data_IF_054628653262
#
_entry.id   IF_054628653262
#
_cell.length_a   1.000
_cell.length_b   1.000
_cell.length_c   1.000
_cell.angle_alpha   90.00
_cell.angle_beta   90.00
_cell.angle_gamma   90.00
#
_symmetry.space_group_name_H-M   'P 1'
#
loop_
_entity.id
_entity.type
_entity.pdbx_description
1 polymer ?
#
# COMPACT_ATOMS: atom_id res chain seq x y z
N UNK A 1 11.83 -2.97 4.59
CA UNK A 1 11.46 -2.21 5.44
C UNK A 1 12.67 -1.73 6.08
N UNK A 2 13.41 -2.57 7.22
CA UNK A 2 14.30 -2.21 7.57
C UNK A 2 15.14 -0.42 7.92
N UNK A 3 15.15 -0.05 6.62
CA UNK A 3 15.85 1.24 6.20
C UNK A 3 14.22 2.21 6.87
N UNK A 4 13.28 1.85 6.17
CA UNK A 4 12.82 3.46 6.52
C UNK A 4 12.15 3.27 8.52
N UNK A 5 12.43 1.79 8.96
CA UNK A 5 11.82 1.75 10.51
C UNK A 5 13.62 2.32 11.07
N UNK A 6 14.47 2.55 10.69
CA UNK A 6 15.97 3.22 11.14
C UNK A 6 15.81 4.32 10.62
N UNK A 7 15.70 5.42 9.63
CA UNK A 7 15.43 6.79 9.55
C UNK A 7 14.51 7.26 10.20
N UNK A 8 13.19 6.48 10.46
CA UNK A 8 12.06 7.19 11.42
C UNK A 8 12.34 7.18 12.81
N UNK A 9 13.14 6.48 13.21
CA UNK A 9 13.66 6.09 14.67
C UNK A 9 14.37 7.08 14.94
N UNK A 10 15.52 7.39 13.63
CA UNK A 10 16.47 8.70 13.75
C UNK A 10 15.96 9.69 14.21
N UNK A 11 15.49 10.10 13.64
CA UNK A 11 14.26 11.19 13.15
C UNK A 11 13.36 11.29 14.29
N UNK A 12 12.71 10.43 14.99
CA UNK A 12 12.22 10.49 16.44
C UNK A 12 13.06 11.33 17.58
N UNK A 13 13.97 10.40 17.61
CA UNK A 13 15.00 10.39 18.18
C UNK A 13 15.72 11.96 18.36
N UNK A 14 15.82 12.78 17.04
CA UNK A 14 16.59 13.73 16.70
C UNK A 14 15.59 15.18 17.33
N UNK A 15 14.25 14.89 17.15
CA UNK A 15 13.38 16.30 17.28
C UNK A 15 12.59 15.67 17.98
N UNK A 16 12.82 14.74 19.27
CA UNK A 16 11.95 14.40 20.11
C UNK A 16 10.89 14.38 19.85
N UNK A 17 10.04 13.68 18.95
CA UNK A 17 8.67 13.69 18.56
C UNK A 17 8.16 12.20 18.73
N UNK A 18 7.43 12.17 18.78
CA UNK A 18 6.78 10.83 19.02
C UNK A 18 6.82 9.98 18.16
N UNK A 19 7.09 8.22 17.97
CA UNK A 19 7.05 7.38 16.66
C UNK A 19 5.67 6.92 16.96
N UNK A 20 4.64 6.87 15.85
CA UNK A 20 3.92 5.53 14.98
C UNK A 20 4.02 5.16 14.22
N UNK A 21 3.66 3.64 14.69
CA UNK A 21 3.53 2.49 13.50
C UNK A 21 2.51 2.66 12.82
N UNK A 22 2.54 2.44 11.45
CA UNK A 22 1.00 2.37 10.64
C UNK A 22 1.16 1.57 9.85
N UNK A 23 0.03 0.95 9.33
CA UNK A 23 -0.01 -0.56 8.16
C UNK A 23 -0.16 0.19 7.26
N UNK A 24 0.24 -0.32 6.27
CA UNK A 24 0.80 0.41 4.98
C UNK A 24 -0.70 0.27 4.13
N UNK A 25 -1.30 -0.55 3.89
CA UNK A 25 -2.66 -0.56 3.41
C UNK A 25 -3.74 -0.09 3.84
N UNK A 26 -3.84 0.35 5.41
CA UNK A 26 -4.86 1.40 5.87
C UNK A 26 -4.30 2.57 5.89
N UNK A 27 -3.02 2.81 5.56
CA UNK A 27 -2.79 3.95 5.16
C UNK A 27 -3.24 4.15 3.90
N UNK A 28 -3.12 3.22 2.76
CA UNK A 28 -3.96 3.72 1.64
C UNK A 28 -5.08 4.23 1.75
N UNK A 29 -6.04 3.27 2.35
CA UNK A 29 -7.73 3.46 2.35
C UNK A 29 -7.79 4.98 3.41
N UNK A 30 -7.32 5.20 4.44
CA UNK A 30 -7.33 6.30 5.25
C UNK A 30 -7.07 7.68 4.58
N UNK A 31 -6.00 7.52 4.14
CA UNK A 31 -5.99 8.71 3.09
C UNK A 31 -6.90 8.86 2.08
N UNK A 32 -7.23 7.82 0.97
CA UNK A 32 -8.36 7.81 0.26
C UNK A 32 -9.93 8.64 0.54
N UNK A 33 -10.34 7.91 1.52
CA UNK A 33 -11.50 8.37 2.75
C UNK A 33 -11.33 10.11 2.63
N UNK A 34 -10.28 10.43 3.25
CA UNK A 34 -9.91 11.49 3.45
C UNK A 34 -10.19 12.30 2.35
N UNK A 35 -9.03 12.30 1.25
CA UNK A 35 -9.27 13.24 0.04
C UNK A 35 -10.59 13.19 -0.86
N UNK A 36 -11.21 12.17 -0.51
CA UNK A 36 -12.42 11.46 -1.85
C UNK A 36 -13.78 12.02 -0.43
N UNK A 37 -13.63 12.16 0.94
CA UNK A 37 -14.90 12.18 1.58
C UNK A 37 -15.63 10.74 1.65
N UNK A 38 -15.60 9.61 1.34
CA UNK A 38 -15.99 8.66 1.33
C UNK A 38 -15.57 8.23 2.54
N UNK A 39 -17.23 7.79 3.09
CA UNK A 39 -17.35 7.09 4.39
C UNK A 39 -16.99 5.83 4.83
N UNK A 40 -17.40 4.79 4.11
CA UNK A 40 -17.29 3.58 4.31
C UNK A 40 -17.59 2.84 3.30
N UNK A 41 -16.17 2.87 2.58
CA UNK A 41 -16.05 2.44 1.40
C UNK A 41 -15.38 1.12 0.98
N UNK A 42 -15.67 -0.02 0.28
CA UNK A 42 -15.48 -1.41 -0.29
C UNK A 42 -14.29 -0.58 -1.19
N UNK A 43 -13.19 -0.78 -0.62
CA UNK A 43 -11.95 -0.53 -1.66
C UNK A 43 -11.30 -2.00 -2.15
N UNK A 44 -11.11 -1.61 -3.43
CA UNK A 44 -10.31 -2.30 -4.03
C UNK A 44 -8.87 -1.67 -4.25
N UNK A 45 -8.25 -2.33 -3.56
CA UNK A 45 -6.63 -2.02 -3.38
C UNK A 45 -5.97 -2.67 -4.25
N UNK A 46 -4.94 -1.79 -5.30
CA UNK A 46 -4.03 -2.52 -6.84
C UNK A 46 -3.17 -1.29 -6.59
N UNK A 47 -2.24 -2.82 -6.36
CA UNK A 47 -0.40 -2.39 -6.57
C UNK A 47 0.40 -2.86 -7.04
N UNK A 48 1.29 -3.04 -7.35
CA UNK A 48 2.85 -3.72 -7.69
C UNK A 48 2.80 -4.77 -6.91
N UNK A 49 2.74 -4.75 -5.68
CA UNK A 49 2.66 -5.96 -4.83
C UNK A 49 1.69 -6.37 -4.28
N UNK A 50 0.44 -5.65 -4.10
CA UNK A 50 -0.83 -6.01 -3.76
C UNK A 50 -2.14 -5.79 -4.99
N UNK A 51 -2.93 -7.05 -4.29
CA UNK A 51 -4.29 -7.02 -5.68
C UNK A 51 -5.92 -7.47 -4.27
N UNK A 52 -6.18 -7.04 -3.87
CA UNK A 52 -6.97 -7.19 -2.57
C UNK A 52 -8.62 -6.54 -2.82
N UNK A 53 -9.65 -6.34 -2.18
CA UNK A 53 -10.57 -6.42 -2.02
C UNK A 53 -10.73 -5.86 0.06
N UNK A 54 -10.73 -4.73 0.40
CA UNK A 54 -10.70 -4.56 1.97
C UNK A 54 -11.76 -4.10 1.86
N UNK A 55 -12.63 -4.01 3.46
CA UNK A 55 -13.75 -3.29 3.86
C UNK A 55 -13.94 -3.17 5.35
N UNK A 56 -14.19 -1.85 5.70
CA UNK A 56 -14.35 -1.73 7.38
C UNK A 56 -15.41 -3.08 7.87
N UNK A 57 -15.58 -4.14 9.00
CA UNK A 57 -16.15 -5.07 9.26
C UNK A 57 -16.19 -5.63 10.50
N UNK A 58 -16.90 -5.63 11.54
CA UNK A 58 -17.18 -5.97 12.97
C UNK A 58 -15.61 -5.25 13.69
N UNK A 59 -15.70 -4.24 13.60
CA UNK A 59 -14.54 -2.62 14.16
C UNK A 59 -12.86 -3.37 13.54
N UNK A 60 -12.77 -3.73 12.43
CA UNK A 60 -11.60 -4.16 12.02
C UNK A 60 -11.68 -4.19 10.88
N UNK A 61 -10.82 -3.27 9.90
CA UNK A 61 -10.34 -3.90 8.38
C UNK A 61 -10.17 -5.03 7.61
N UNK A 62 -10.94 -5.87 7.29
CA UNK A 62 -10.60 -7.17 6.68
C UNK A 62 -10.41 -7.21 4.97
N UNK A 63 -10.02 -8.30 4.75
CA UNK A 63 -10.15 -8.41 3.41
C UNK A 63 -11.09 -9.77 2.99
N UNK A 64 -11.85 -9.43 1.92
CA UNK A 64 -13.08 -9.93 1.86
C UNK A 64 -12.82 -10.57 0.38
N UNK A 65 -11.43 -10.44 -0.19
CA UNK A 65 -10.96 -11.53 -1.70
C UNK A 65 -9.83 -10.86 -1.21
N UNK A 66 -8.92 -11.99 -2.42
CA UNK A 66 -7.37 -11.36 -2.64
C UNK A 66 -6.85 -11.82 -3.63
N UNK A 67 -5.85 -11.64 -4.35
CA UNK A 67 -5.07 -12.62 -5.81
C UNK A 67 -4.51 -13.65 -4.69
N UNK A 68 -4.43 -14.89 -5.13
CA UNK A 68 -3.86 -16.31 -5.00
C UNK A 68 -2.85 -16.06 -5.06
N UNK A 69 -1.98 -15.61 -6.08
CA UNK A 69 -0.49 -15.30 -6.89
C UNK A 69 0.38 -14.08 -6.88
N UNK A 70 0.03 -13.58 -8.08
CA UNK A 70 0.64 -12.17 -7.71
C UNK A 70 -0.39 -10.66 -7.85
N UNK A 71 0.04 -10.26 -7.56
CA UNK A 71 -0.88 -8.68 -8.05
C UNK A 71 -0.93 -8.34 -9.11
N UNK A 72 -1.78 -7.85 -9.59
CA UNK A 72 -2.09 -7.41 -11.14
C UNK A 72 -1.14 -6.36 -11.58
N UNK A 73 -0.44 -5.56 -10.59
CA UNK A 73 0.40 -4.60 -10.99
C UNK A 73 1.74 -5.51 -11.18
N UNK A 74 2.25 -6.37 -10.46
CA UNK A 74 3.04 -7.36 -10.75
C UNK A 74 3.36 -7.84 -12.14
N UNK A 75 2.06 -8.54 -12.47
CA UNK A 75 1.71 -9.10 -13.59
C UNK A 75 1.98 -8.46 -15.07
N UNK A 76 1.54 -7.23 -14.92
CA UNK A 76 1.73 -6.03 -15.92
C UNK A 76 3.16 -5.62 -15.98
N UNK A 77 4.05 -5.53 -14.81
CA UNK A 77 5.26 -5.18 -14.81
C UNK A 77 6.37 -6.14 -15.47
N UNK A 78 5.63 -7.71 -14.89
CA UNK A 78 6.25 -8.69 -15.80
C UNK A 78 6.17 -9.02 -17.14
N UNK A 79 5.08 -8.86 -17.82
CA UNK A 79 4.40 -8.90 -19.12
C UNK A 79 5.49 -7.80 -19.66
N UNK A 80 5.44 -6.71 -19.35
CA UNK A 80 6.13 -5.38 -20.23
C UNK A 80 7.46 -5.94 -20.00
N UNK A 81 8.55 -6.63 -19.22
CA UNK A 81 9.62 -6.64 -19.15
C UNK A 81 10.07 -7.56 -20.45
N UNK A 82 8.71 -8.60 -20.02
CA UNK A 82 9.10 -9.73 -21.70
C UNK A 82 8.78 -8.99 -22.83
N UNK A 83 7.86 -8.04 -23.19
CA UNK A 83 8.18 -7.45 -24.04
C UNK A 83 9.13 -6.12 -24.68
N UNK A 84 9.95 -6.10 -23.51
CA UNK A 84 11.06 -4.91 -23.59
C UNK A 84 10.41 -3.53 -23.63
N UNK A 85 9.28 -3.25 -23.11
CA UNK A 85 8.23 -2.02 -22.64
C UNK A 85 9.43 -1.29 -21.51
N UNK A 86 10.22 -0.39 -21.85
CA UNK A 86 10.87 0.88 -20.86
C UNK A 86 10.07 1.02 -19.68
N UNK A 87 10.37 0.82 -18.23
CA UNK A 87 9.62 1.75 -17.27
C UNK A 87 10.42 3.02 -16.57
N UNK A 88 11.09 3.36 -17.90
CA UNK A 88 11.67 4.89 -17.30
C UNK A 88 10.73 5.95 -17.29
N UNK A 89 10.23 6.58 -16.35
CA UNK A 89 11.80 6.87 -14.59
C UNK A 89 11.19 6.20 -14.05
N UNK A 90 10.32 5.23 -13.45
CA UNK A 90 10.15 4.87 -12.51
C UNK A 90 10.89 3.34 -12.43
N UNK A 91 11.15 3.20 -10.60
CA UNK A 91 11.98 1.72 -10.67
C UNK A 91 11.17 0.40 -10.88
N UNK A 92 11.92 -0.21 -11.59
CA UNK A 92 11.05 -1.40 -11.64
C UNK A 92 11.38 -2.40 -12.94
#
# INVERSE_FOLDING_TARGET
>A
LQSVALVARTLCLLFNKPLVGVNHCVGHIEMGREITGARNPIVLYVSGGNTQVIAYSRQCYRIFGETLDIAVGNCLDRFARVINLSNDPSPG
#
